data_IF_583348749607
#
_entry.id   IF_583348749607
#
_cell.length_a   1.000
_cell.length_b   1.000
_cell.length_c   1.000
_cell.angle_alpha   90.00
_cell.angle_beta   90.00
_cell.angle_gamma   90.00
#
_symmetry.space_group_name_H-M   'P 1'
#
loop_
_entity.id
_entity.type
_entity.pdbx_description
1 polymer ?
#
# COMPACT_ATOMS: atom_id res chain seq x y z
N UNK A 1 4.39 -45.23 -14.32
CA UNK A 1 4.81 -44.07 -14.97
C UNK A 1 3.56 -42.99 -14.41
N UNK A 2 3.42 -42.37 -13.44
CA UNK A 2 2.54 -41.46 -13.25
C UNK A 2 1.96 -40.81 -14.57
N UNK A 3 0.61 -40.86 -14.87
CA UNK A 3 -0.28 -40.37 -15.93
C UNK A 3 0.03 -39.15 -15.76
N UNK A 4 0.85 -38.20 -16.66
CA UNK A 4 1.08 -36.42 -16.73
C UNK A 4 -0.47 -36.05 -16.93
N UNK A 5 -1.00 -35.36 -15.67
CA UNK A 5 -2.10 -34.80 -15.33
C UNK A 5 -2.15 -33.68 -16.68
N UNK A 6 -2.93 -33.32 -17.00
CA UNK A 6 -3.04 -32.15 -18.14
C UNK A 6 -2.95 -30.76 -17.39
N UNK A 7 -2.29 -29.67 -17.79
CA UNK A 7 -2.02 -28.70 -16.75
C UNK A 7 -3.85 -28.13 -16.47
N UNK A 8 -4.47 -27.47 -15.88
CA UNK A 8 -5.22 -26.70 -15.44
C UNK A 8 -4.98 -25.28 -15.76
N UNK A 9 -5.83 -23.97 -15.77
CA UNK A 9 -6.22 -22.92 -15.94
C UNK A 9 -7.34 -22.40 -15.02
N UNK A 10 -6.95 -21.29 -14.51
CA UNK A 10 -8.00 -20.53 -13.30
C UNK A 10 -8.24 -19.53 -13.67
N UNK A 11 -9.29 -18.67 -14.08
CA UNK A 11 -9.20 -17.43 -14.37
C UNK A 11 -9.96 -16.20 -13.37
N UNK A 12 -9.57 -15.23 -12.53
CA UNK A 12 -10.54 -15.11 -11.97
C UNK A 12 -10.27 -13.42 -12.47
N UNK A 13 -11.80 -13.17 -12.39
CA UNK A 13 -12.25 -11.33 -12.51
C UNK A 13 -11.81 -10.71 -11.59
N UNK A 14 -11.04 -9.96 -12.33
CA UNK A 14 -10.63 -9.10 -10.99
C UNK A 14 -11.17 -7.41 -11.71
N UNK A 15 -10.47 -5.86 -11.57
CA UNK A 15 -11.46 -5.23 -12.39
C UNK A 15 -9.80 -4.26 -12.13
N UNK A 16 -9.78 -2.96 -13.29
CA UNK A 16 -8.87 -1.79 -13.36
C UNK A 16 -8.54 -1.57 -11.90
N UNK A 17 -9.83 -0.90 -11.09
CA UNK A 17 -9.95 -0.79 -9.83
C UNK A 17 -9.03 -1.54 -8.70
N UNK A 18 -8.71 -2.87 -9.14
CA UNK A 18 -7.76 -3.49 -8.05
C UNK A 18 -6.10 -3.48 -8.63
N UNK A 19 -6.13 -2.44 -9.48
CA UNK A 19 -4.25 -2.43 -9.75
C UNK A 19 -3.86 -1.06 -9.58
N UNK A 20 -4.99 0.32 -9.62
CA UNK A 20 -4.47 1.70 -9.09
C UNK A 20 -6.29 1.65 -8.75
N UNK A 21 -5.26 3.18 -7.24
CA UNK A 21 -6.47 3.14 -6.26
C UNK A 21 -7.52 4.44 -6.71
N UNK A 22 -8.88 3.62 -6.62
CA UNK A 22 -9.88 4.25 -7.07
C UNK A 22 -10.45 5.36 -5.94
N UNK A 23 -10.41 6.31 -5.64
CA UNK A 23 -10.77 7.15 -4.42
C UNK A 23 -12.37 7.18 -4.52
N UNK A 24 -13.35 7.46 -5.51
CA UNK A 24 -14.52 7.44 -5.47
C UNK A 24 -14.99 5.79 -4.84
N UNK A 25 -14.69 5.48 -5.06
CA UNK A 25 -15.09 3.51 -4.32
C UNK A 25 -14.21 2.60 -3.96
N UNK A 26 -13.84 3.23 -2.33
CA UNK A 26 -12.22 2.81 -2.19
C UNK A 26 -12.58 0.77 -1.58
N UNK A 27 -14.05 1.42 -1.24
CA UNK A 27 -14.31 -0.47 -0.96
C UNK A 27 -14.21 -1.47 -1.90
N UNK A 28 -15.06 -0.74 -3.10
CA UNK A 28 -14.24 -1.73 -4.68
C UNK A 28 -12.99 -1.55 -5.17
N UNK A 29 -12.66 -0.79 -4.59
CA UNK A 29 -10.97 -0.59 -5.03
C UNK A 29 -10.37 -1.87 -3.91
N UNK A 30 -10.67 -1.77 -2.58
CA UNK A 30 -10.31 -2.80 -1.86
C UNK A 30 -10.63 -4.78 -1.95
N UNK A 31 -11.66 -4.48 -2.35
CA UNK A 31 -11.79 -5.43 -2.64
C UNK A 31 -11.56 -6.32 -4.07
N UNK A 32 -11.57 -5.65 -5.23
CA UNK A 32 -10.79 -6.03 -6.31
C UNK A 32 -9.44 -5.92 -6.01
N UNK A 33 -8.20 -5.18 -5.76
CA UNK A 33 -7.42 -5.44 -5.29
C UNK A 33 -7.09 -6.91 -4.68
N UNK A 34 -7.69 -7.93 -3.19
CA UNK A 34 -8.03 -8.59 -2.77
C UNK A 34 -7.80 -9.32 -3.98
N UNK A 35 -8.98 -9.56 -4.68
CA UNK A 35 -8.97 -10.56 -5.93
C UNK A 35 -7.25 -11.04 -7.08
N UNK A 36 -7.29 -9.78 -6.99
CA UNK A 36 -5.28 -9.58 -7.08
C UNK A 36 -4.18 -10.26 -6.70
N UNK A 37 -4.64 -9.92 -5.21
CA UNK A 37 -3.00 -10.47 -4.46
C UNK A 37 -3.63 -12.16 -3.79
N UNK A 38 -4.73 -12.68 -4.09
CA UNK A 38 -5.17 -13.81 -4.02
C UNK A 38 -5.01 -14.82 -5.37
N UNK A 39 -4.67 -14.07 -6.41
CA UNK A 39 -4.28 -14.58 -7.29
C UNK A 39 -3.13 -14.63 -7.20
N UNK A 40 -2.51 -13.81 -7.00
CA UNK A 40 -0.65 -13.46 -6.63
C UNK A 40 -0.38 -14.58 -5.82
N UNK A 41 -0.86 -15.07 -4.77
CA UNK A 41 -0.54 -15.68 -3.65
C UNK A 41 -0.59 -17.52 -4.09
N UNK A 42 -1.63 -17.46 -5.09
CA UNK A 42 -1.83 -18.77 -5.66
C UNK A 42 -0.48 -19.33 -7.03
N UNK A 43 0.17 -18.18 -7.35
CA UNK A 43 1.17 -19.06 -8.17
C UNK A 43 1.80 -20.08 -7.80
N UNK A 44 2.16 -20.73 -6.77
CA UNK A 44 3.24 -21.97 -6.23
C UNK A 44 2.35 -23.29 -6.62
N UNK A 45 1.14 -22.98 -6.86
CA UNK A 45 0.24 -24.08 -7.70
C UNK A 45 0.20 -24.50 -8.79
N UNK A 46 1.22 -23.27 -9.91
CA UNK A 46 1.51 -23.98 -11.21
C UNK A 46 2.71 -25.83 -11.11
N UNK A 47 3.42 -25.44 -9.91
CA UNK A 47 3.97 -26.86 -9.59
C UNK A 47 3.46 -27.80 -9.23
N UNK A 48 2.12 -28.24 -9.45
CA UNK A 48 0.68 -28.99 -9.57
C UNK A 48 0.13 -28.95 -10.92
N UNK A 49 0.90 -28.16 -11.97
CA UNK A 49 0.29 -28.33 -13.29
C UNK A 49 -1.03 -27.66 -13.08
N UNK A 50 -1.37 -26.35 -12.25
CA UNK A 50 -2.26 -25.44 -11.95
C UNK A 50 -2.00 -23.97 -12.15
N UNK A 51 -2.23 -23.15 -12.69
CA UNK A 51 -2.12 -21.67 -12.89
C UNK A 51 -3.35 -20.88 -13.12
N UNK A 52 -3.01 -20.26 -11.85
CA UNK A 52 -4.12 -19.23 -11.22
C UNK A 52 -3.38 -17.77 -11.96
N UNK A 53 -4.65 -16.87 -12.73
CA UNK A 53 -4.59 -15.79 -13.13
C UNK A 53 -5.27 -15.24 -13.00
N UNK A 54 -5.34 -13.53 -13.36
CA UNK A 54 -6.43 -12.47 -12.77
C UNK A 54 -6.99 -11.76 -14.05
N UNK A 55 -8.13 -11.63 -14.83
CA UNK A 55 -8.15 -10.99 -15.91
C UNK A 55 -8.84 -9.44 -15.04
N UNK A 56 -8.42 -8.48 -15.41
CA UNK A 56 -8.73 -6.67 -15.03
C UNK A 56 -9.32 -6.43 -16.26
N UNK A 57 -10.42 -6.41 -16.50
CA UNK A 57 -10.85 -5.43 -17.19
C UNK A 57 -11.08 -3.90 -16.53
N UNK A 58 -11.42 -3.05 -17.30
CA UNK A 58 -11.67 -1.33 -17.43
C UNK A 58 -13.42 -1.72 -17.23
N UNK A 59 -14.23 -0.17 -18.11
CA UNK A 59 -15.69 -0.61 -18.25
C UNK A 59 -16.01 -1.60 -18.90
N UNK A 60 -16.85 -2.38 -18.48
CA UNK A 60 -17.90 -3.27 -19.94
C UNK A 60 -19.21 -2.20 -19.50
N UNK A 61 -19.84 -3.11 -20.44
CA UNK A 61 -21.33 -2.43 -20.65
C UNK A 61 -22.29 -3.11 -19.91
N UNK A 62 -22.53 -2.91 -18.94
CA UNK A 62 -23.33 -3.14 -17.63
C UNK A 62 -24.40 -2.81 -16.74
N UNK A 63 -25.12 -3.45 -16.21
CA UNK A 63 -26.34 -2.07 -15.30
C UNK A 63 -25.10 -1.52 -13.94
N UNK A 64 -24.14 -2.01 -13.73
CA UNK A 64 -23.08 -1.63 -12.67
C UNK A 64 -22.68 -0.25 -13.12
N UNK A 65 -22.26 -0.89 -14.17
CA UNK A 65 -21.43 0.45 -15.04
C UNK A 65 -22.33 1.89 -15.61
N UNK A 66 -23.74 1.92 -15.62
CA UNK A 66 -24.58 2.89 -16.04
C UNK A 66 -24.84 3.63 -14.66
N UNK A 67 -24.25 3.12 -13.37
CA UNK A 67 -24.61 3.97 -12.28
C UNK A 67 -23.23 4.78 -12.07
N UNK A 68 -22.10 4.78 -13.42
CA UNK A 68 -20.94 5.38 -13.12
C UNK A 68 -21.03 6.80 -14.12
N UNK A 69 -20.33 8.06 -13.70
CA UNK A 69 -20.70 9.00 -14.48
C UNK A 69 -20.19 8.86 -16.28
N UNK A 70 -21.04 8.98 -17.28
CA UNK A 70 -20.81 8.64 -18.49
C UNK A 70 -19.75 9.64 -19.06
N UNK A 71 -19.61 10.84 -18.15
CA UNK A 71 -18.17 11.97 -18.97
C UNK A 71 -16.61 11.02 -18.63
N UNK A 72 -16.92 10.06 -17.32
CA UNK A 72 -16.08 9.68 -16.99
C UNK A 72 -15.60 8.63 -17.50
N UNK A 73 -16.56 7.78 -18.24
CA UNK A 73 -16.45 6.08 -19.11
C UNK A 73 -15.81 6.84 -19.62
N UNK A 74 -16.04 7.72 -20.92
CA UNK A 74 -15.71 8.17 -21.74
C UNK A 74 -14.12 9.04 -21.69
N UNK A 75 -14.05 9.26 -20.21
CA UNK A 75 -12.46 10.27 -20.39
C UNK A 75 -11.47 8.89 -20.22
N UNK A 76 -11.92 8.03 -19.45
CA UNK A 76 -10.91 6.33 -19.54
C UNK A 76 -11.40 5.57 -21.19
N UNK A 77 -11.47 5.73 -22.43
CA UNK A 77 -11.94 5.30 -23.73
C UNK A 77 -13.42 5.20 -23.81
N UNK A 78 -14.13 4.51 -22.64
CA UNK A 78 -15.55 3.87 -23.05
C UNK A 78 -15.36 2.36 -22.64
N UNK A 79 -16.84 1.98 -23.42
CA UNK A 79 -16.91 0.48 -22.88
C UNK A 79 -15.94 -0.31 -23.63
N UNK A 80 -15.30 -1.07 -23.19
CA UNK A 80 -14.53 -2.42 -23.75
C UNK A 80 -16.10 -2.97 -24.20
N UNK A 81 -15.19 -3.98 -25.40
CA UNK A 81 -16.35 -4.28 -26.05
C UNK A 81 -15.83 -6.49 -25.27
N UNK A 82 -16.68 -6.95 -25.56
CA UNK A 82 -16.79 -8.43 -24.74
C UNK A 82 -15.99 -9.36 -26.14
N UNK A 83 -15.79 -8.81 -27.13
CA UNK A 83 -14.81 -9.69 -28.12
C UNK A 83 -12.78 -9.43 -27.11
N UNK A 84 -12.84 -7.88 -26.77
CA UNK A 84 -11.43 -7.97 -26.09
C UNK A 84 -11.52 -8.74 -24.52
N UNK A 85 -12.42 -8.35 -24.03
CA UNK A 85 -12.46 -9.32 -22.90
C UNK A 85 -12.22 -10.83 -22.94
N UNK A 86 -13.08 -11.37 -24.10
CA UNK A 86 -12.78 -13.12 -24.55
C UNK A 86 -11.60 -13.16 -24.81
N UNK A 87 -10.47 -11.92 -25.76
CA UNK A 87 -9.55 -12.39 -26.48
C UNK A 87 -7.95 -12.74 -25.13
N UNK A 88 -8.89 -11.62 -23.92
CA UNK A 88 -8.16 -11.60 -22.99
C UNK A 88 -7.91 -12.83 -21.93
N UNK A 89 -8.92 -13.47 -21.89
CA UNK A 89 -9.49 -15.13 -21.40
C UNK A 89 -8.28 -15.77 -21.95
N UNK A 90 -8.84 -15.55 -23.17
CA UNK A 90 -8.16 -16.55 -24.27
C UNK A 90 -6.48 -16.54 -24.19
N UNK A 91 -5.93 -15.29 -24.02
CA UNK A 91 -4.13 -14.97 -23.63
C UNK A 91 -4.11 -15.52 -22.56
N UNK A 92 -4.55 -15.38 -21.32
CA UNK A 92 -4.55 -16.20 -20.28
C UNK A 92 -4.70 -17.86 -20.28
N UNK A 93 -5.04 -18.83 -21.20
CA UNK A 93 -5.46 -19.77 -20.94
C UNK A 93 -4.15 -20.13 -22.39
N UNK A 94 -3.86 -19.79 -22.87
CA UNK A 94 -2.42 -19.84 -23.86
C UNK A 94 -1.21 -19.78 -23.56
N UNK A 95 -1.21 -18.12 -23.24
CA UNK A 95 0.08 -18.78 -22.14
C UNK A 95 0.82 -19.06 -21.02
N UNK A 96 1.09 -20.32 -21.06
CA UNK A 96 1.75 -21.29 -19.99
C UNK A 96 2.71 -20.53 -19.26
N UNK A 97 3.79 -19.70 -19.90
CA UNK A 97 4.61 -19.03 -18.57
C UNK A 97 3.73 -18.29 -17.55
N UNK A 98 2.78 -17.69 -17.71
CA UNK A 98 2.43 -17.10 -16.24
C UNK A 98 1.48 -17.96 -15.41
N UNK A 99 1.69 -17.50 -14.22
CA UNK A 99 1.21 -17.85 -13.00
C UNK A 99 1.20 -16.72 -12.61
N UNK A 100 -0.18 -16.59 -11.18
CA UNK A 100 -0.21 -15.60 -10.74
C UNK A 100 -0.30 -13.95 -11.44
N UNK A 101 -0.06 -14.17 -12.19
CA UNK A 101 -0.22 -13.07 -13.26
C UNK A 101 -1.61 -11.84 -13.51
N UNK A 102 -1.31 -11.07 -13.77
CA UNK A 102 -2.58 -9.95 -14.20
C UNK A 102 -2.29 -9.22 -15.58
N UNK A 103 -3.72 -9.89 -16.33
CA UNK A 103 -3.72 -9.35 -17.44
C UNK A 103 -5.02 -8.16 -17.24
N UNK A 104 -4.39 -6.94 -17.56
CA UNK A 104 -5.36 -5.79 -17.15
C UNK A 104 -5.71 -5.35 -19.44
N UNK A 105 -6.84 -4.84 -18.81
CA UNK A 105 -7.53 -4.71 -20.34
C UNK A 105 -8.20 -3.37 -20.13
N UNK A 106 -7.81 -2.22 -21.14
CA UNK A 106 -8.22 -0.98 -21.50
C UNK A 106 -8.45 -1.13 -23.01
N UNK A 107 -9.28 -0.06 -23.09
CA UNK A 107 -10.02 0.35 -24.28
C UNK A 107 -8.81 1.28 -25.07
N UNK A 108 -8.04 1.45 -24.33
CA UNK A 108 -7.13 2.98 -24.85
C UNK A 108 -5.54 1.86 -25.49
N UNK A 109 -4.82 1.35 -24.85
CA UNK A 109 -4.23 0.34 -24.69
C UNK A 109 -4.08 -1.26 -24.56
N UNK A 110 -5.50 -1.50 -25.05
CA UNK A 110 -5.42 -2.78 -25.23
C UNK A 110 -4.75 -3.55 -24.18
N UNK A 111 -4.42 -4.90 -24.27
CA UNK A 111 -3.94 -5.78 -22.87
C UNK A 111 -2.61 -5.61 -22.58
N UNK A 112 -2.10 -5.85 -21.32
CA UNK A 112 -0.98 -5.43 -20.87
C UNK A 112 -0.88 -5.98 -19.57
N UNK A 113 0.02 -6.91 -19.27
CA UNK A 113 -0.01 -7.75 -17.74
C UNK A 113 1.09 -6.35 -17.18
N UNK A 114 0.04 -6.20 -15.40
CA UNK A 114 0.34 -5.71 -14.38
C UNK A 114 1.40 -5.94 -13.34
N UNK A 115 1.84 -5.47 -13.09
CA UNK A 115 2.04 -4.01 -13.28
C UNK A 115 3.02 -3.74 -14.54
N UNK A 116 2.42 -2.69 -15.29
CA UNK A 116 3.27 -2.56 -16.91
C UNK A 116 4.81 -2.25 -16.75
N UNK A 117 5.49 -1.87 -17.60
CA UNK A 117 6.64 -2.04 -17.74
C UNK A 117 7.26 -0.13 -16.82
N UNK A 118 5.86 0.50 -17.26
CA UNK A 118 6.65 1.83 -16.46
C UNK A 118 5.69 1.89 -15.25
N UNK A 119 4.92 1.05 -14.97
CA UNK A 119 4.29 0.69 -13.24
C UNK A 119 5.68 0.02 -12.40
N UNK A 120 6.15 -0.73 -13.12
CA UNK A 120 7.22 -0.84 -12.21
C UNK A 120 8.35 -0.15 -12.63
N UNK A 121 8.92 0.28 -13.39
CA UNK A 121 9.70 1.61 -13.43
C UNK A 121 9.56 2.18 -12.36
N UNK A 122 8.71 2.64 -11.47
CA UNK A 122 8.09 3.56 -10.53
C UNK A 122 9.00 2.88 -9.09
N UNK A 123 9.13 1.53 -9.38
CA UNK A 123 10.04 0.55 -8.52
C UNK A 123 10.83 -0.10 -8.46
N UNK A 124 11.53 0.27 -9.93
CA UNK A 124 12.52 -0.25 -10.51
C UNK A 124 14.24 1.21 -10.29
N UNK A 125 15.16 0.57 -10.00
CA UNK A 125 16.52 1.20 -9.96
C UNK A 125 17.20 1.08 -11.53
N UNK A 126 17.78 2.28 -12.20
CA UNK A 126 18.43 1.89 -13.69
C UNK A 126 19.72 1.44 -13.61
N UNK A 127 20.01 0.15 -14.18
CA UNK A 127 21.33 0.09 -13.92
C UNK A 127 22.56 1.20 -15.28
N UNK A 128 23.06 1.34 -14.60
CA UNK A 128 24.04 2.35 -15.53
C UNK A 128 25.58 1.43 -16.30
N UNK A 129 25.41 1.30 -17.10
CA UNK A 129 26.59 1.22 -18.28
C UNK A 129 27.49 2.32 -18.56
N UNK A 130 28.75 1.86 -18.00
CA UNK A 130 29.94 3.08 -18.04
C UNK A 130 30.47 2.63 -19.26
N UNK A 131 30.95 3.61 -19.60
CA UNK A 131 32.38 4.16 -20.34
C UNK A 131 33.25 5.53 -19.80
N UNK A 132 33.23 5.85 -18.28
CA UNK A 132 34.70 6.80 -18.76
C UNK A 132 34.90 6.71 -16.60
N UNK A 133 36.33 6.92 -16.49
CA UNK A 133 36.35 6.97 -14.99
C UNK A 133 36.02 8.88 -14.27
N UNK A 134 35.69 8.72 -13.42
CA UNK A 134 35.71 10.12 -12.86
C UNK A 134 34.89 9.41 -11.52
N UNK A 135 35.58 9.25 -10.17
CA UNK A 135 35.39 9.08 -9.24
C UNK A 135 34.53 10.14 -8.15
N UNK A 136 33.23 10.05 -8.03
CA UNK A 136 32.26 10.54 -7.39
C UNK A 136 30.78 9.57 -7.40
N UNK A 137 30.67 8.81 -6.38
CA UNK A 137 29.78 8.15 -5.32
C UNK A 137 28.52 7.76 -6.23
N UNK A 138 28.30 6.66 -7.10
CA UNK A 138 27.08 6.22 -7.94
C UNK A 138 25.59 6.37 -6.59
N UNK A 139 24.43 6.72 -6.85
CA UNK A 139 23.43 7.44 -7.68
C UNK A 139 22.31 6.90 -7.75
N UNK A 140 21.69 6.47 -7.39
CA UNK A 140 20.17 5.84 -7.40
C UNK A 140 19.67 7.61 -7.55
N UNK A 141 19.26 8.07 -8.51
CA UNK A 141 18.84 9.58 -9.03
C UNK A 141 17.40 9.04 -8.33
N UNK A 142 17.01 9.32 -7.40
CA UNK A 142 15.68 9.91 -7.17
C UNK A 142 15.49 11.19 -7.25
N UNK A 143 14.79 11.82 -8.39
CA UNK A 143 14.76 13.39 -8.70
C UNK A 143 14.05 13.85 -7.18
N UNK A 144 14.95 14.24 -6.55
CA UNK A 144 14.76 14.87 -5.29
C UNK A 144 14.40 16.66 -5.54
N UNK A 145 13.23 16.56 -5.84
CA UNK A 145 12.32 18.48 -5.94
C UNK A 145 12.87 19.66 -5.00
N UNK A 146 13.09 20.81 -5.42
CA UNK A 146 13.20 21.74 -4.75
C UNK A 146 12.16 21.67 -3.45
N UNK A 147 11.06 21.42 -3.89
CA UNK A 147 9.69 21.65 -3.54
C UNK A 147 8.78 20.60 -3.48
N UNK A 148 7.91 19.96 -2.70
CA UNK A 148 7.11 18.80 -2.55
C UNK A 148 5.87 18.99 -1.84
N UNK A 149 4.51 17.86 -1.53
CA UNK A 149 3.71 18.25 -1.10
C UNK A 149 3.62 17.72 0.01
N UNK A 150 3.00 18.10 1.03
CA UNK A 150 2.55 17.44 2.19
C UNK A 150 1.18 17.90 3.24
N UNK A 151 0.53 17.07 4.15
CA UNK A 151 -0.61 17.49 4.75
C UNK A 151 0.06 17.99 5.96
N UNK A 152 -0.40 19.08 6.42
CA UNK A 152 -0.24 19.84 7.57
C UNK A 152 -1.69 20.32 8.56
N UNK A 153 -1.86 20.19 9.81
CA UNK A 153 -2.76 20.48 10.84
C UNK A 153 -2.34 21.99 10.70
N UNK A 154 -3.28 22.57 10.67
CA UNK A 154 -2.98 24.22 10.59
C UNK A 154 -4.61 24.75 11.90
N UNK A 155 -5.18 23.80 12.13
CA UNK A 155 -6.14 23.97 13.07
C UNK A 155 -6.58 23.11 14.04
N UNK A 156 -6.79 22.71 15.14
CA UNK A 156 -6.81 21.92 16.32
C UNK A 156 -8.73 21.32 16.04
N UNK A 157 -8.51 20.54 15.50
CA UNK A 157 -10.04 19.92 15.28
C UNK A 157 -9.39 18.25 15.28
N UNK A 158 -11.15 17.38 15.89
CA UNK A 158 -10.84 16.28 15.36
C UNK A 158 -11.72 15.84 14.07
N UNK A 159 -12.49 17.13 13.79
CA UNK A 159 -12.53 16.93 12.07
C UNK A 159 -11.25 16.97 11.37
N UNK A 160 -10.97 15.76 10.61
CA UNK A 160 -9.34 15.87 10.39
C UNK A 160 -9.13 16.83 8.87
N UNK A 161 -11.00 16.87 8.26
CA UNK A 161 -10.92 17.96 6.59
C UNK A 161 -11.06 19.37 7.29
N UNK A 162 -11.47 19.85 8.42
CA UNK A 162 -11.61 21.11 8.75
C UNK A 162 -9.76 21.46 9.39
N UNK A 163 -9.09 20.32 10.04
CA UNK A 163 -8.30 20.86 10.78
C UNK A 163 -6.72 20.75 10.03
N UNK A 164 -6.85 20.24 8.66
CA UNK A 164 -6.01 19.82 7.52
C UNK A 164 -5.77 20.42 6.26
N UNK A 165 -4.95 20.51 5.65
CA UNK A 165 -4.72 21.31 4.24
C UNK A 165 -3.44 20.87 3.54
N UNK A 166 -3.73 20.59 2.34
CA UNK A 166 -2.48 20.51 1.65
C UNK A 166 -1.67 21.77 1.14
N UNK A 167 -0.30 21.16 1.72
CA UNK A 167 0.66 22.68 1.51
C UNK A 167 1.86 22.26 0.83
N UNK A 168 2.62 23.11 -0.13
CA UNK A 168 3.74 22.90 -1.02
C UNK A 168 4.29 23.85 -0.33
N UNK A 169 5.87 22.92 0.04
CA UNK A 169 7.01 23.40 1.07
C UNK A 169 8.73 23.01 0.26
N UNK A 170 9.48 23.78 0.82
CA UNK A 170 10.57 23.82 0.17
C UNK A 170 11.24 22.89 1.00
N UNK A 171 12.32 21.76 0.51
CA UNK A 171 12.89 20.89 0.92
C UNK A 171 14.36 21.33 1.75
N UNK A 172 14.39 21.75 3.10
CA UNK A 172 15.53 21.63 3.32
C UNK A 172 16.67 20.77 3.34
N UNK A 173 18.19 21.60 2.58
CA UNK A 173 18.93 20.98 2.35
C UNK A 173 20.04 22.16 2.76
N UNK A 174 21.23 21.78 3.25
CA UNK A 174 21.86 20.17 3.20
C UNK A 174 21.01 18.97 4.23
N UNK A 175 21.08 17.58 3.33
CA UNK A 175 20.91 16.89 4.49
C UNK A 175 21.91 16.84 5.90
N UNK A 176 21.02 16.73 7.09
CA UNK A 176 21.59 16.61 8.62
C UNK A 176 22.72 15.34 8.14
N UNK A 177 23.33 15.61 8.53
CA UNK A 177 24.85 14.06 8.40
C UNK A 177 24.16 13.19 9.04
N UNK A 178 23.20 13.11 10.08
CA UNK A 178 22.82 11.85 10.81
C UNK A 178 21.16 11.43 10.24
N UNK A 179 20.47 12.29 8.80
CA UNK A 179 19.34 12.07 8.85
C UNK A 179 18.88 11.02 7.27
N UNK A 180 18.48 10.88 6.98
CA UNK A 180 18.19 10.39 5.40
C UNK A 180 16.46 11.16 5.16
N UNK A 181 16.33 11.91 3.95
CA UNK A 181 15.60 11.82 2.83
C UNK A 181 14.74 10.50 3.01
N UNK A 182 13.33 10.49 2.34
CA UNK A 182 12.92 9.27 2.31
C UNK A 182 11.97 9.63 1.33
N UNK A 183 11.49 9.45 0.42
CA UNK A 183 10.46 9.19 -0.56
C UNK A 183 9.41 8.28 -0.23
N UNK A 184 7.92 8.56 0.08
CA UNK A 184 6.94 8.12 1.01
C UNK A 184 6.33 7.72 -0.37
N UNK A 185 6.18 6.18 -0.39
CA UNK A 185 5.22 5.76 -1.51
C UNK A 185 3.99 5.27 -1.07
N UNK A 186 4.05 4.99 -0.10
CA UNK A 186 2.38 4.32 0.90
C UNK A 186 2.86 4.95 2.29
N UNK A 187 1.52 5.70 2.72
CA UNK A 187 1.02 6.26 4.44
C UNK A 187 0.17 5.52 4.87
N UNK A 188 0.24 4.95 6.23
CA UNK A 188 -0.72 4.24 6.73
C UNK A 188 -1.96 5.56 7.43
N UNK A 189 -3.12 5.24 7.23
CA UNK A 189 -4.28 6.20 7.83
C UNK A 189 -4.93 5.32 9.32
N UNK A 190 -4.66 6.15 10.46
CA UNK A 190 -5.15 5.40 11.29
C UNK A 190 -6.09 6.18 12.30
N UNK A 191 -6.44 5.39 12.90
CA UNK A 191 -8.19 6.63 13.63
C UNK A 191 -7.57 7.46 14.48
N UNK A 192 -6.39 7.38 15.44
CA UNK A 192 -5.91 8.26 15.49
C UNK A 192 -5.26 9.50 15.16
N UNK A 193 -5.28 9.45 14.07
CA UNK A 193 -5.40 11.06 13.07
C UNK A 193 -5.60 12.36 13.33
N UNK A 194 -6.88 11.77 13.37
CA UNK A 194 -8.12 12.52 14.05
C UNK A 194 -7.96 13.22 16.00
N UNK A 195 -7.17 12.22 16.66
CA UNK A 195 -6.74 12.49 17.94
C UNK A 195 -5.24 13.48 18.00
N UNK A 196 -4.91 13.23 16.71
CA UNK A 196 -3.45 13.93 16.63
C UNK A 196 -4.20 15.31 16.32
N UNK A 197 -4.47 15.56 15.33
CA UNK A 197 -5.05 16.37 14.61
C UNK A 197 -5.64 17.79 15.73
N UNK A 198 -6.27 17.20 16.38
CA UNK A 198 -7.17 17.99 17.65
C UNK A 198 -6.38 18.01 18.71
N UNK A 199 -4.92 17.68 18.76
CA UNK A 199 -4.13 18.12 19.87
C UNK A 199 -3.80 17.57 21.10
N UNK A 200 -4.58 15.84 21.15
CA UNK A 200 -4.50 15.42 22.33
C UNK A 200 -2.96 14.49 22.93
N UNK A 201 -1.83 14.56 21.42
CA UNK A 201 -1.18 14.20 21.61
C UNK A 201 0.12 15.02 22.22
N UNK A 202 -0.11 16.26 22.58
CA UNK A 202 0.39 17.02 23.11
C UNK A 202 0.27 17.02 24.28
N UNK A 203 1.16 17.34 25.39
CA UNK A 203 1.06 17.82 26.73
C UNK A 203 0.78 19.10 26.91
N UNK A 204 0.32 20.00 27.65
CA UNK A 204 0.35 21.51 28.28
C UNK A 204 -1.51 22.19 27.96
N UNK A 205 -1.81 23.24 28.25
CA UNK A 205 -3.11 23.62 28.12
C UNK A 205 -3.39 23.87 26.52
N UNK A 206 -4.23 24.85 26.47
CA UNK A 206 -4.57 25.01 24.98
C UNK A 206 -4.44 26.02 24.09
N UNK A 207 -3.38 26.65 24.54
CA UNK A 207 -3.09 27.96 24.17
C UNK A 207 -1.46 27.53 23.96
N UNK A 208 -0.83 26.74 24.80
CA UNK A 208 0.63 25.51 24.38
C UNK A 208 0.24 24.69 23.23
N UNK A 209 -0.93 24.32 23.15
CA UNK A 209 -0.73 23.05 22.31
C UNK A 209 -1.18 23.37 20.71
N UNK A 210 -1.90 24.99 20.81
CA UNK A 210 -2.13 25.65 20.03
C UNK A 210 -0.86 26.68 19.23
N UNK A 211 0.08 26.73 19.93
CA UNK A 211 1.51 27.26 19.75
C UNK A 211 2.38 26.30 18.90
N UNK A 212 1.79 25.23 19.01
CA UNK A 212 2.23 24.31 18.14
C UNK A 212 2.20 24.10 16.51
N UNK A 213 0.85 24.84 16.54
CA UNK A 213 0.61 25.08 14.94
C UNK A 213 1.03 25.60 13.99
N UNK A 214 1.58 25.69 12.76
CA UNK A 214 1.57 24.21 11.94
C UNK A 214 2.09 23.35 12.21
N UNK A 215 1.67 21.57 12.28
CA UNK A 215 2.31 20.70 12.37
C UNK A 215 2.04 19.60 11.27
N UNK A 216 3.27 18.74 11.11
CA UNK A 216 2.62 17.67 10.10
C UNK A 216 1.91 16.62 10.29
N UNK A 217 1.01 15.82 9.73
CA UNK A 217 0.20 15.11 9.81
C UNK A 217 0.97 13.54 9.47
N UNK A 218 0.64 12.03 9.91
CA UNK A 218 0.40 10.96 9.54
C UNK A 218 1.77 9.89 10.66
N UNK A 219 1.35 9.09 11.09
CA UNK A 219 2.05 8.34 11.54
C UNK A 219 3.23 7.36 11.56
N UNK A 220 3.09 6.98 10.31
CA UNK A 220 3.79 5.90 9.26
C UNK A 220 3.71 6.10 7.94
N UNK A 221 5.19 5.65 6.65
CA UNK A 221 4.94 5.15 5.81
C UNK A 221 5.84 4.30 5.83
N UNK A 222 5.80 3.80 4.44
CA UNK A 222 6.50 3.09 3.40
C UNK A 222 6.67 3.81 1.98
N UNK A 223 8.44 3.63 1.90
CA UNK A 223 9.20 4.26 0.76
C UNK A 223 10.15 4.05 0.98
N UNK A 224 11.10 5.19 0.18
CA UNK A 224 12.37 4.57 -0.46
C UNK A 224 13.65 5.46 -0.16
N UNK A 225 14.78 5.22 0.42
CA UNK A 225 15.61 6.43 0.50
C UNK A 225 16.18 6.72 -0.46
N UNK A 226 15.84 8.33 -0.21
CA UNK A 226 16.27 9.51 -1.38
C UNK A 226 17.49 10.14 -1.56
N UNK A 227 17.47 10.55 -0.41
CA UNK A 227 19.52 11.24 -0.09
C UNK A 227 19.24 10.69 1.63
N UNK A 228 21.22 10.88 1.69
CA UNK A 228 21.57 10.30 3.23
C UNK A 228 22.33 11.64 3.57
N UNK A 229 22.62 11.89 4.43
CA UNK A 229 23.45 12.57 5.19
C UNK A 229 24.71 11.77 5.40
N UNK A 230 25.77 12.77 5.76
CA UNK A 230 27.38 12.23 5.51
C UNK A 230 27.40 11.13 6.98
N UNK A 231 26.76 10.78 7.90
CA UNK A 231 26.85 10.08 8.96
C UNK A 231 25.92 8.63 8.71
N UNK A 232 25.40 8.58 7.45
CA UNK A 232 24.73 7.44 7.40
C UNK A 232 25.02 6.70 6.75
N UNK A 233 25.02 4.77 6.75
CA UNK A 233 25.46 3.72 5.83
C UNK A 233 23.80 3.06 5.35
N UNK A 234 22.77 3.77 5.40
CA UNK A 234 22.00 3.34 4.75
C UNK A 234 21.96 3.71 3.36
N UNK A 235 21.88 2.86 2.34
CA UNK A 235 22.17 3.15 0.30
C UNK A 235 21.23 3.86 -0.11
N UNK A 236 21.15 4.86 -0.62
CA UNK A 236 20.38 5.85 -1.22
C UNK A 236 19.80 4.51 -2.16
N UNK A 237 17.98 4.45 -2.42
CA UNK A 237 17.47 3.29 -3.63
C UNK A 237 17.11 2.27 -2.10
N UNK A 238 17.08 2.75 -0.70
CA UNK A 238 16.74 1.12 -0.32
C UNK A 238 15.29 0.97 0.20
N UNK A 239 13.97 0.03 0.32
CA UNK A 239 13.13 0.23 0.67
C UNK A 239 13.37 0.38 2.15
N UNK A 240 12.32 0.79 2.79
CA UNK A 240 12.33 1.66 4.03
C UNK A 240 11.02 1.64 4.34
N UNK A 241 10.59 0.87 5.66
CA UNK A 241 9.12 1.54 6.52
C UNK A 241 9.80 2.38 7.78
N UNK A 242 9.14 3.57 8.15
CA UNK A 242 9.12 4.59 9.20
C UNK A 242 7.57 4.32 9.82
N UNK A 243 7.89 4.24 11.32
CA UNK A 243 6.92 5.11 11.78
C UNK A 243 7.49 6.48 12.59
N UNK A 244 6.81 7.41 11.96
CA UNK A 244 6.99 8.93 12.63
C UNK A 244 6.07 9.66 12.52
N UNK A 245 6.11 11.12 12.75
CA UNK A 245 4.77 11.60 12.63
C UNK A 245 5.40 12.10 11.21
N UNK A 246 4.30 13.01 10.87
CA UNK A 246 4.33 13.54 9.43
C UNK A 246 4.53 12.48 8.53
N UNK A 247 4.23 11.62 8.79
CA UNK A 247 4.48 10.74 7.23
C UNK A 247 3.65 10.93 6.19
N UNK A 248 2.60 12.13 6.02
CA UNK A 248 1.56 12.11 5.24
C UNK A 248 2.59 13.11 3.94
N UNK A 249 3.44 13.23 3.61
CA UNK A 249 4.48 14.23 2.90
C UNK A 249 4.40 13.26 1.49
N UNK A 250 5.01 13.79 0.53
CA UNK A 250 6.21 12.89 -1.16
C UNK A 250 7.42 12.81 -0.19
N UNK A 251 7.87 13.50 0.34
CA UNK A 251 9.21 13.12 1.28
C UNK A 251 9.17 13.69 2.36
N UNK A 252 9.62 12.69 3.52
CA UNK A 252 9.87 12.81 4.70
C UNK A 252 11.11 13.05 5.01
N UNK A 253 12.01 14.18 6.29
CA UNK A 253 13.46 13.67 6.66
C UNK A 253 12.97 13.30 7.99
N UNK A 254 14.14 11.78 8.21
CA UNK A 254 13.60 11.84 9.48
C UNK A 254 15.37 10.68 9.73
N UNK A 255 15.51 10.97 11.34
CA UNK A 255 16.66 10.21 11.58
C UNK A 255 16.97 9.40 11.29
N UNK A 256 18.09 8.56 10.55
CA UNK A 256 18.59 7.30 10.35
C UNK A 256 18.24 5.75 10.68
N UNK A 257 18.33 6.21 12.41
CA UNK A 257 17.56 5.14 13.17
C UNK A 257 16.09 4.91 13.56
N UNK A 258 15.82 5.66 12.42
CA UNK A 258 13.95 5.18 12.38
C UNK A 258 13.90 4.55 11.43
N UNK A 259 14.84 4.26 10.22
CA UNK A 259 14.91 3.15 8.71
C UNK A 259 14.52 2.01 9.51
N UNK A 260 13.40 1.85 9.02
CA UNK A 260 13.56 -0.16 9.10
C UNK A 260 13.67 -0.78 8.05
N UNK A 261 14.82 -1.06 7.25
CA UNK A 261 14.95 -1.57 6.34
C UNK A 261 13.63 -2.93 5.49
N UNK A 262 13.03 -2.69 4.56
CA UNK A 262 12.16 -3.81 4.22
C UNK A 262 13.05 -4.34 2.72
N UNK A 263 12.12 -5.59 2.16
CA UNK A 263 12.57 -6.05 1.47
C UNK A 263 12.23 -5.35 0.10
N UNK A 264 11.21 -4.93 0.41
CA UNK A 264 10.12 -3.91 -0.95
C UNK A 264 9.41 -2.96 -0.20
N UNK A 265 8.80 -2.11 -0.85
CA UNK A 265 8.25 -0.75 -0.17
C UNK A 265 6.80 -1.13 -0.82
N UNK A 266 6.02 -2.25 -0.23
CA UNK A 266 4.92 -3.00 -0.48
C UNK A 266 3.39 -2.34 0.55
N UNK A 267 2.44 -2.07 0.21
CA UNK A 267 1.68 -1.26 1.01
C UNK A 267 1.52 -2.29 2.05
N UNK A 268 1.34 -3.72 2.04
CA UNK A 268 0.85 -4.89 3.41
C UNK A 268 2.22 -4.65 4.50
N UNK A 269 3.41 -3.49 4.05
CA UNK A 269 4.31 -3.54 4.77
C UNK A 269 3.81 -2.39 5.75
N UNK A 270 3.15 -1.52 5.31
CA UNK A 270 2.26 -0.27 6.17
C UNK A 270 1.65 -0.78 7.29
N UNK A 271 0.86 -1.86 6.57
CA UNK A 271 0.04 -2.37 7.61
C UNK A 271 0.43 -2.91 8.87
N UNK A 272 1.47 -3.44 8.57
CA UNK A 272 2.59 -4.12 9.74
C UNK A 272 2.91 -3.54 10.78
N UNK A 273 3.02 -1.89 10.45
CA UNK A 273 3.90 -0.89 11.48
C UNK A 273 3.15 -0.58 12.82
N UNK A 274 1.70 0.14 12.51
CA UNK A 274 1.30 0.69 13.39
C UNK A 274 0.15 -0.42 13.74
N UNK A 275 -0.47 -1.03 13.32
CA UNK A 275 -1.66 -2.17 13.36
C UNK A 275 -1.17 -3.79 13.73
N UNK A 276 -0.36 -4.12 13.11
CA UNK A 276 1.17 -5.25 13.39
C UNK A 276 1.42 -5.65 14.83
N UNK A 277 2.07 -4.83 14.65
CA UNK A 277 3.03 -4.35 15.86
C UNK A 277 2.21 -4.11 17.23
N UNK A 278 0.96 -3.16 17.18
CA UNK A 278 0.29 -2.82 18.37
C UNK A 278 -0.46 -3.88 18.81
N UNK A 279 -1.09 -4.74 17.77
CA UNK A 279 -1.62 -6.23 18.07
C UNK A 279 -0.86 -7.21 18.66
N UNK A 280 0.44 -7.40 18.15
CA UNK A 280 1.33 -8.50 18.52
C UNK A 280 1.59 -7.88 20.05
N UNK A 281 2.27 -6.65 20.52
CA UNK A 281 2.57 -5.91 21.52
C UNK A 281 1.18 -5.96 22.88
N UNK A 282 -0.08 -5.78 22.41
CA UNK A 282 -1.35 -6.03 23.19
C UNK A 282 -0.97 -7.29 23.76
N UNK A 283 -0.89 -8.48 22.79
CA UNK A 283 -1.53 -9.77 23.04
C UNK A 283 -0.26 -10.09 23.87
N UNK A 284 0.45 -10.35 23.31
CA UNK A 284 1.94 -11.21 23.78
C UNK A 284 2.46 -10.31 24.95
N UNK A 285 2.65 -9.20 25.20
CA UNK A 285 3.46 -8.26 26.24
C UNK A 285 2.54 -7.77 27.30
N UNK A 286 1.23 -7.17 27.02
CA UNK A 286 0.40 -6.55 28.14
C UNK A 286 -0.78 -7.47 28.51
N UNK A 287 -1.05 -8.36 27.34
CA UNK A 287 -1.89 -9.67 27.42
C UNK A 287 -1.78 -10.96 28.21
N UNK A 288 0.10 -11.00 27.88
CA UNK A 288 0.53 -11.95 28.23
C UNK A 288 0.26 -13.67 27.55
N UNK A 289 -0.43 -13.17 26.69
CA UNK A 289 -1.53 -14.54 25.82
C UNK A 289 -0.82 -16.06 25.85
N UNK A 290 -1.51 -16.82 26.25
CA UNK A 290 -0.97 -18.09 26.27
C UNK A 290 -2.22 -19.05 25.24
N UNK A 291 -2.23 -20.68 25.26
CA UNK A 291 -2.85 -20.85 24.44
C UNK A 291 -4.21 -21.74 25.06
N UNK A 292 -4.97 -21.82 24.47
CA UNK A 292 -5.98 -22.44 24.76
C UNK A 292 -7.33 -21.10 25.87
N UNK A 293 -6.89 -19.78 25.56
CA UNK A 293 -7.95 -19.15 26.30
C UNK A 293 -8.59 -18.77 25.35
N UNK A 294 -9.80 -17.70 25.94
CA UNK A 294 -10.97 -17.20 24.73
C UNK A 294 -10.42 -15.52 24.76
N UNK A 295 -10.62 -15.24 23.72
CA UNK A 295 -10.49 -14.31 23.48
C UNK A 295 -11.46 -13.24 22.89
N UNK A 296 -11.79 -12.41 23.09
CA UNK A 296 -12.62 -11.02 22.59
C UNK A 296 -11.71 -10.06 21.70
N UNK A 297 -11.96 -10.16 20.45
CA UNK A 297 -11.22 -9.14 19.65
C UNK A 297 -12.34 -8.55 18.72
N UNK A 298 -12.34 -6.78 19.31
CA UNK A 298 -13.83 -5.88 18.95
C UNK A 298 -12.91 -5.24 17.68
N UNK A 299 -13.46 -4.48 16.36
CA UNK A 299 -13.14 -3.97 15.18
C UNK A 299 -12.21 -5.18 14.69
N UNK A 300 -12.79 -6.31 14.81
CA UNK A 300 -11.90 -7.33 14.26
C UNK A 300 -11.19 -7.53 12.72
N UNK A 301 -12.26 -7.11 11.96
CA UNK A 301 -12.06 -6.77 10.53
C UNK A 301 -11.48 -5.29 10.29
N UNK A 302 -10.71 -4.74 11.51
CA UNK A 302 -9.97 -3.69 11.07
C UNK A 302 -9.05 -3.74 11.13
N UNK A 303 -8.00 -2.67 11.20
CA UNK A 303 -6.51 -2.62 10.33
C UNK A 303 -5.64 -3.24 11.78
N UNK A 304 -5.74 -3.53 12.82
CA UNK A 304 -5.42 -3.95 13.75
C UNK A 304 -6.05 -4.95 14.33
N UNK A 305 -7.79 -5.05 14.45
CA UNK A 305 -7.94 -6.54 14.86
C UNK A 305 -7.79 -7.67 13.89
N UNK A 306 -7.71 -7.26 12.69
CA UNK A 306 -7.30 -8.51 11.54
C UNK A 306 -5.88 -9.42 12.07
N UNK A 307 -5.20 -8.73 12.32
CA UNK A 307 -3.44 -9.11 13.06
C UNK A 307 -3.94 -10.01 14.63
N UNK A 308 -4.70 -9.03 15.45
CA UNK A 308 -5.12 -10.13 16.84
C UNK A 308 -5.73 -10.80 16.90
N UNK A 309 -6.73 -11.05 16.13
CA UNK A 309 -7.67 -12.00 15.59
C UNK A 309 -6.74 -13.13 14.99
N UNK A 310 -5.74 -13.00 13.93
CA UNK A 310 -4.73 -14.10 13.16
C UNK A 310 -3.22 -14.62 14.32
N UNK A 311 -3.44 -13.54 14.79
CA UNK A 311 -2.18 -13.63 15.98
C UNK A 311 -2.54 -14.74 17.50
N UNK A 312 -3.89 -14.53 17.67
CA UNK A 312 -4.42 -15.07 18.92
C UNK A 312 -4.57 -16.56 18.35
N UNK A 313 -5.44 -16.67 17.06
CA UNK A 313 -5.50 -17.93 16.56
C UNK A 313 -4.30 -19.02 16.10
N UNK A 314 -3.56 -18.47 15.76
CA UNK A 314 -2.23 -19.32 16.21
C UNK A 314 -1.45 -19.27 17.25
N UNK A 315 -1.87 -19.07 17.59
CA UNK A 315 -1.27 -19.38 19.49
C UNK A 315 -2.37 -20.10 20.47
N UNK A 316 -3.06 -20.95 19.64
CA UNK A 316 -4.35 -21.93 20.03
C UNK A 316 -5.37 -21.55 20.38
N UNK A 317 -6.09 -20.15 20.72
CA UNK A 317 -7.11 -19.50 21.41
C UNK A 317 -8.31 -19.48 20.32
N UNK A 318 -9.62 -19.51 20.93
CA UNK A 318 -10.80 -19.46 20.74
C UNK A 318 -11.05 -18.02 20.95
N UNK A 319 -11.13 -17.27 19.79
CA UNK A 319 -11.14 -15.84 19.42
C UNK A 319 -12.50 -16.27 18.65
N UNK A 320 -13.53 -15.01 19.54
CA UNK A 320 -14.49 -14.41 19.36
C UNK A 320 -14.84 -13.02 18.98
N UNK A 321 -14.90 -12.76 17.91
CA UNK A 321 -14.91 -11.20 16.67
C UNK A 321 -15.93 -10.26 16.89
N UNK A 322 -16.19 -9.26 16.77
CA UNK A 322 -16.49 -8.23 16.80
C UNK A 322 -16.45 -7.34 15.85
N UNK A 323 -17.40 -7.00 14.60
CA UNK A 323 -17.29 -6.32 13.50
C UNK A 323 -18.58 -5.38 12.52
N UNK A 324 -18.53 -4.33 12.32
CA UNK A 324 -19.27 -3.66 11.79
C UNK A 324 -19.85 -4.42 10.12
N UNK A 325 -21.52 -4.66 10.59
CA UNK A 325 -22.19 -4.90 9.02
C UNK A 325 -22.00 -6.96 9.04
N UNK A 326 -22.74 -7.35 8.57
CA UNK A 326 -22.93 -8.76 8.06
C UNK A 326 -21.75 -8.76 7.05
N UNK A 327 -21.19 -8.25 6.12
CA UNK A 327 -20.26 -8.22 5.30
C UNK A 327 -18.81 -8.84 5.57
N UNK A 328 -18.90 -8.37 7.54
CA UNK A 328 -17.59 -8.03 7.44
C UNK A 328 -17.26 -9.50 8.36
N UNK A 329 -18.62 -10.63 8.57
CA UNK A 329 -18.13 -11.62 9.35
C UNK A 329 -17.86 -12.62 8.47
N UNK A 330 -17.44 -12.57 7.29
CA UNK A 330 -16.30 -13.32 6.28
C UNK A 330 -14.91 -13.25 5.98
N UNK A 331 -14.25 -11.90 6.83
CA UNK A 331 -13.13 -11.93 5.94
C UNK A 331 -12.32 -13.10 6.47
#
# INVERSE_FOLDING_TARGET
MLSTKKPGVIINLGSASGLYPWYADPIYSATKGGVVLFTRSLAPLKRRGIRVNVLCPEFVQTELASKVDPKLINTLGGFLSMGMVVNGAFELIKDESKAGACLWITKRRGMEYWPTPTEERKYLLQPYKSKRSFVYTTGSKIDVPHTFEKIVVHTLSHNFRSATGIVRTELSLPIKPQHALVKVIYAGVNASDVNFSSGRYFGGNNNEVAARLPFDAGFEAVGIVAAVGDSVHVKVGTPVALMTFGSYAEFTMVPAKHLLPVPRPDPEVVAMLTSGLTASIALEKAGQMESEQAILVTAAAGGTGQFAVQLAKLAGNKVVATCGGEKKLHF
#
